data_IF_251681554067
#
_entry.id   IF_251681554067
#
_cell.length_a   1.000
_cell.length_b   1.000
_cell.length_c   1.000
_cell.angle_alpha   90.00
_cell.angle_beta   90.00
_cell.angle_gamma   90.00
#
_symmetry.space_group_name_H-M   'P 1'
#
loop_
_entity.id
_entity.type
_entity.pdbx_description
1 polymer ?
#
# COMPACT_ATOMS: atom_id res chain seq x y z
N UNK A 1 -2.70 7.74 -6.07
CA UNK A 1 -3.42 6.67 -7.38
C UNK A 1 -4.16 5.50 -6.25
N UNK A 2 -4.89 4.86 -7.01
CA UNK A 2 -6.33 4.20 -6.37
C UNK A 2 -4.86 2.45 -6.94
N UNK A 3 -4.87 1.44 -5.68
CA UNK A 3 -4.26 0.38 -6.09
C UNK A 3 -5.24 -0.73 -6.73
N UNK A 4 -6.89 -0.70 -5.62
CA UNK A 4 -7.89 -1.33 -6.94
C UNK A 4 -8.12 -0.88 -8.28
N UNK A 5 -8.06 0.73 -8.30
CA UNK A 5 -8.48 0.87 -9.40
C UNK A 5 -7.55 0.83 -10.79
N UNK A 6 -5.62 0.85 -10.41
CA UNK A 6 -4.79 0.72 -11.61
C UNK A 6 -4.51 -0.77 -11.35
N UNK A 7 -4.66 -1.38 -10.88
CA UNK A 7 -4.66 -2.85 -10.70
C UNK A 7 -5.87 -3.62 -12.06
N UNK A 8 -7.11 -3.16 -11.86
CA UNK A 8 -8.23 -3.55 -12.69
C UNK A 8 -8.11 -2.68 -14.24
N UNK A 9 -7.80 -1.81 -14.29
CA UNK A 9 -6.90 -1.11 -15.32
C UNK A 9 -5.72 -1.93 -16.30
N UNK A 10 -4.94 -2.58 -15.57
CA UNK A 10 -4.06 -3.01 -15.92
C UNK A 10 -4.73 -4.49 -16.77
N UNK A 11 -5.57 -5.12 -15.57
CA UNK A 11 -5.98 -6.59 -16.03
C UNK A 11 -6.46 -6.64 -16.91
N UNK A 12 -7.51 -5.60 -17.45
CA UNK A 12 -8.27 -5.12 -18.71
C UNK A 12 -7.91 -5.34 -19.45
N UNK A 13 -6.56 -4.30 -19.81
CA UNK A 13 -5.19 -4.49 -20.41
C UNK A 13 -4.85 -5.82 -21.33
N UNK A 14 -4.24 -6.51 -19.96
CA UNK A 14 -3.83 -7.70 -20.47
C UNK A 14 -4.60 -8.87 -21.10
N UNK A 15 -5.89 -8.54 -20.77
CA UNK A 15 -7.05 -9.38 -21.18
C UNK A 15 -7.26 -8.80 -23.12
N UNK A 16 -7.56 -7.75 -23.35
CA UNK A 16 -7.14 -7.58 -24.52
C UNK A 16 -5.91 -7.69 -25.68
N UNK A 17 -5.01 -7.32 -24.82
CA UNK A 17 -3.77 -8.06 -25.27
C UNK A 17 -3.35 -9.87 -25.61
N UNK A 18 -4.15 -10.12 -24.30
CA UNK A 18 -3.92 -12.06 -24.75
C UNK A 18 -5.28 -12.57 -25.93
N UNK A 19 -6.41 -11.55 -26.04
CA UNK A 19 -7.29 -11.37 -27.14
C UNK A 19 -6.78 -11.70 -28.36
N UNK A 20 -5.86 -10.45 -28.48
CA UNK A 20 -5.01 -10.24 -29.78
C UNK A 20 -3.60 -11.55 -30.10
N UNK A 21 -3.10 -11.64 -29.10
CA UNK A 21 -1.94 -12.77 -28.70
C UNK A 21 -2.33 -13.98 -28.04
N UNK A 22 -3.30 -14.66 -27.87
CA UNK A 22 -3.56 -15.82 -27.24
C UNK A 22 -2.19 -16.96 -26.87
N UNK A 23 -1.88 -17.11 -27.84
CA UNK A 23 -0.46 -18.03 -27.66
C UNK A 23 0.22 -17.43 -26.58
N UNK A 24 0.43 -16.05 -26.56
CA UNK A 24 1.49 -15.74 -25.47
C UNK A 24 1.38 -15.84 -23.98
N UNK A 25 1.81 -16.78 -23.80
CA UNK A 25 1.67 -17.78 -22.17
C UNK A 25 1.93 -16.66 -21.07
N UNK A 26 2.69 -15.58 -21.23
CA UNK A 26 3.58 -14.60 -20.58
C UNK A 26 2.43 -14.07 -19.81
N UNK A 27 1.50 -12.94 -21.11
CA UNK A 27 0.82 -11.84 -20.96
C UNK A 27 -0.62 -13.15 -19.72
N UNK A 28 -0.92 -14.16 -20.08
CA UNK A 28 -1.39 -15.35 -19.57
C UNK A 28 -0.93 -15.60 -17.76
N UNK A 29 0.45 -15.45 -17.67
CA UNK A 29 0.64 -15.52 -16.32
C UNK A 29 0.62 -14.03 -15.97
N UNK A 30 1.32 -13.00 -16.31
CA UNK A 30 1.68 -11.90 -15.80
C UNK A 30 -0.68 -11.61 -15.12
N UNK A 31 -1.17 -11.83 -16.18
CA UNK A 31 -3.14 -11.97 -15.73
C UNK A 31 -3.30 -12.38 -14.66
N UNK A 32 -2.52 -13.66 -14.23
CA UNK A 32 -3.15 -14.63 -13.26
C UNK A 32 -2.29 -14.27 -11.74
N UNK A 33 -1.19 -13.89 -12.03
CA UNK A 33 -0.58 -13.27 -10.84
C UNK A 33 -1.00 -11.85 -10.50
N UNK A 34 -1.12 -10.93 -11.36
CA UNK A 34 -1.87 -9.63 -11.24
C UNK A 34 -3.24 -9.62 -10.47
N UNK A 35 -3.68 -10.71 -10.89
CA UNK A 35 -5.17 -10.94 -10.18
C UNK A 35 -4.98 -11.83 -8.34
N UNK A 36 -4.34 -12.23 -8.77
CA UNK A 36 -3.39 -12.99 -7.08
C UNK A 36 -3.64 -11.44 -6.11
N UNK A 37 -3.02 -10.44 -6.63
CA UNK A 37 -2.47 -9.34 -5.79
C UNK A 37 -3.67 -8.69 -5.63
N UNK A 38 -4.48 -9.11 -4.24
CA UNK A 38 -5.69 -7.99 -3.93
C UNK A 38 -5.68 -7.16 -3.36
N UNK A 39 -4.32 -6.94 -2.30
CA UNK A 39 -4.16 -5.75 -1.83
C UNK A 39 -2.27 -5.31 -2.19
N UNK A 40 -1.93 -4.03 -1.48
CA UNK A 40 -0.93 -4.00 -1.40
C UNK A 40 0.36 -4.92 -1.11
N UNK A 41 0.24 -5.39 -0.09
CA UNK A 41 1.04 -6.26 1.03
C UNK A 41 1.24 -7.36 0.32
N UNK A 42 0.51 -8.04 -0.88
CA UNK A 42 0.74 -9.16 -1.37
C UNK A 42 1.70 -8.62 -2.44
N UNK A 43 1.99 -7.91 -3.03
CA UNK A 43 3.09 -7.47 -3.85
C UNK A 43 4.57 -7.49 -3.68
N UNK A 44 5.11 -8.71 -4.16
CA UNK A 44 5.99 -9.46 -3.55
C UNK A 44 7.45 -9.28 -4.83
N UNK A 45 7.26 -8.64 -5.95
CA UNK A 45 8.40 -8.02 -7.11
C UNK A 45 8.53 -9.33 -7.87
N UNK A 46 6.94 -10.25 -7.93
CA UNK A 46 6.27 -11.24 -8.88
C UNK A 46 6.23 -10.29 -10.38
N UNK A 47 5.74 -9.95 -10.35
CA UNK A 47 5.17 -9.22 -11.70
C UNK A 47 6.47 -8.64 -12.81
N UNK A 48 7.30 -7.72 -11.74
CA UNK A 48 8.71 -7.10 -12.46
C UNK A 48 9.44 -8.16 -12.77
N UNK A 49 9.47 -9.08 -11.95
CA UNK A 49 10.49 -10.61 -12.25
C UNK A 49 10.11 -11.24 -13.75
N UNK A 50 8.80 -11.27 -13.54
CA UNK A 50 8.35 -12.07 -15.11
C UNK A 50 8.58 -10.81 -16.17
N UNK A 51 8.14 -9.95 -16.21
CA UNK A 51 8.90 -8.86 -17.19
C UNK A 51 9.53 -8.56 -17.64
N UNK A 52 11.10 -8.75 -16.36
CA UNK A 52 12.51 -8.60 -17.22
C UNK A 52 12.69 -9.88 -17.03
N UNK A 53 12.45 -11.06 -17.19
CA UNK A 53 12.86 -12.23 -17.52
C UNK A 53 12.42 -12.93 -18.53
N UNK A 54 11.30 -11.81 -19.14
CA UNK A 54 10.36 -12.16 -20.56
C UNK A 54 10.67 -11.09 -21.71
N UNK A 55 11.71 -11.20 -22.71
CA UNK A 55 12.32 -10.84 -23.88
C UNK A 55 10.82 -10.23 -24.92
N UNK A 56 9.62 -10.68 -24.71
CA UNK A 56 8.41 -10.80 -25.08
C UNK A 56 7.41 -9.94 -24.81
N UNK A 57 7.19 -9.23 -23.76
CA UNK A 57 6.48 -8.69 -22.80
C UNK A 57 6.42 -7.23 -23.84
N UNK A 58 5.33 -7.18 -24.48
CA UNK A 58 4.89 -5.51 -24.98
C UNK A 58 5.60 -4.71 -24.38
N UNK A 59 6.61 -3.88 -25.21
CA UNK A 59 6.99 -2.37 -24.08
C UNK A 59 6.41 -2.15 -23.42
N UNK A 60 5.43 -1.31 -24.07
CA UNK A 60 4.36 -0.84 -23.28
C UNK A 60 3.87 -1.19 -22.04
N UNK A 61 2.74 -2.65 -22.34
CA UNK A 61 2.67 -3.16 -20.81
C UNK A 61 3.20 -3.69 -20.05
N UNK A 62 4.81 -4.07 -20.37
CA UNK A 62 5.30 -4.24 -19.06
C UNK A 62 5.94 -3.36 -18.52
N UNK A 63 6.35 -2.13 -19.36
CA UNK A 63 6.92 -0.81 -18.37
C UNK A 63 5.35 -0.09 -17.52
N UNK A 64 4.19 -0.66 -18.10
CA UNK A 64 3.32 -0.02 -17.19
C UNK A 64 3.35 -1.24 -16.02
N UNK A 65 3.33 -2.43 -15.99
CA UNK A 65 3.47 -3.54 -14.77
C UNK A 65 4.52 -3.12 -13.85
N UNK A 66 5.79 -2.79 -14.69
CA UNK A 66 6.82 -2.32 -13.51
C UNK A 66 6.90 -1.37 -12.69
N UNK A 67 5.73 0.09 -13.46
CA UNK A 67 5.78 1.18 -12.85
C UNK A 67 4.49 1.10 -11.76
N UNK A 68 3.34 0.30 -12.17
CA UNK A 68 2.29 -0.44 -11.11
C UNK A 68 3.17 -0.79 -10.12
N UNK A 69 3.91 -1.46 -9.93
CA UNK A 69 4.31 -2.66 -8.71
C UNK A 69 5.26 -2.32 -7.89
N UNK A 70 6.40 -1.40 -8.59
CA UNK A 70 7.27 -0.05 -7.78
C UNK A 70 6.88 0.84 -7.16
N UNK A 71 5.85 1.29 -7.67
CA UNK A 71 4.79 2.54 -7.37
C UNK A 71 4.41 1.94 -5.88
N UNK A 72 3.36 0.89 -5.77
CA UNK A 72 2.54 0.66 -4.97
C UNK A 72 3.39 -0.07 -3.53
N UNK A 73 4.72 -0.78 -3.80
CA UNK A 73 5.58 -1.45 -3.51
C UNK A 73 6.21 -0.43 -1.84
N UNK A 74 6.22 1.07 -2.50
CA UNK A 74 6.20 1.45 -1.19
C UNK A 74 5.21 2.42 -0.98
N UNK A 75 5.16 1.95 0.76
CA UNK A 75 3.66 2.61 1.08
C UNK A 75 3.93 4.12 1.31
N UNK A 76 5.27 4.55 1.09
CA UNK A 76 4.70 5.95 1.49
C UNK A 76 4.39 6.65 -0.16
N UNK A 77 4.46 6.41 -0.71
CA UNK A 77 4.09 6.77 -2.54
C UNK A 77 1.97 6.72 -2.21
N UNK A 78 1.79 6.38 -1.54
CA UNK A 78 -0.06 6.50 -1.26
C UNK A 78 -0.10 6.97 0.16
N UNK A 79 0.64 7.65 0.91
CA UNK A 79 0.29 8.68 1.85
C UNK A 79 0.98 10.09 1.03
N UNK A 80 -0.39 11.41 1.26
CA UNK A 80 0.06 13.01 1.04
C UNK A 80 0.80 13.16 2.32
N UNK A 81 0.42 13.00 3.69
CA UNK A 81 1.08 13.45 4.70
C UNK A 81 2.02 13.52 4.56
N UNK A 82 3.29 14.46 4.82
CA UNK A 82 4.57 14.28 5.29
C UNK A 82 5.28 14.43 5.79
N UNK A 83 4.32 14.33 7.61
CA UNK A 83 4.69 14.02 8.46
C UNK A 83 3.92 12.68 8.84
N UNK A 84 3.25 11.97 8.62
CA UNK A 84 3.23 10.44 8.76
C UNK A 84 4.43 9.95 7.67
N UNK A 85 4.21 10.10 6.32
CA UNK A 85 5.71 9.46 6.03
C UNK A 85 7.16 9.72 6.69
N UNK A 86 7.46 11.04 7.52
CA UNK A 86 8.63 10.58 8.93
C UNK A 86 8.02 9.37 9.54
N UNK A 87 6.69 9.56 9.80
CA UNK A 87 6.14 8.30 11.02
C UNK A 87 7.18 6.78 10.21
N UNK A 88 5.82 6.51 9.42
CA UNK A 88 5.86 5.68 8.48
C UNK A 88 7.54 5.32 8.14
N UNK A 89 7.94 5.82 7.31
CA UNK A 89 9.88 5.83 7.29
C UNK A 89 10.14 5.60 8.41
N UNK A 90 10.27 5.58 9.56
CA UNK A 90 10.83 5.62 10.69
C UNK A 90 10.95 3.98 11.41
N UNK A 91 9.02 3.39 11.46
CA UNK A 91 8.70 2.32 11.73
C UNK A 91 8.93 1.34 10.59
N UNK A 92 9.08 1.53 9.19
CA UNK A 92 9.70 0.87 8.47
C UNK A 92 11.15 0.22 8.64
N UNK A 93 12.09 1.69 8.90
CA UNK A 93 13.85 1.55 8.86
C UNK A 93 13.82 0.16 10.55
N UNK A 94 12.98 0.43 11.33
CA UNK A 94 13.03 -0.48 12.47
C UNK A 94 12.40 -1.79 12.38
N UNK A 95 11.95 -2.05 10.81
CA UNK A 95 11.72 -3.49 10.30
C UNK A 95 10.44 -3.54 11.25
N UNK A 96 9.54 -2.84 11.45
CA UNK A 96 8.11 -2.91 11.87
C UNK A 96 7.20 -3.65 10.43
N UNK A 97 6.56 -5.06 11.30
CA UNK A 97 5.86 -5.52 9.80
C UNK A 97 4.45 -4.67 9.53
N UNK A 98 4.55 -4.07 8.31
CA UNK A 98 2.75 -3.50 8.10
C UNK A 98 1.81 -4.63 8.24
N UNK A 99 0.52 -4.82 8.74
CA UNK A 99 -0.23 -5.77 8.71
C UNK A 99 -1.61 -5.44 7.88
N UNK A 100 -1.89 -3.84 7.66
CA UNK A 100 -2.32 -3.54 6.98
C UNK A 100 -2.46 -2.20 6.52
N UNK A 101 -3.01 -2.05 4.78
CA UNK A 101 -2.96 -1.06 4.16
C UNK A 101 -4.25 -0.57 3.65
N UNK A 102 -5.00 0.39 3.58
CA UNK A 102 -6.14 0.92 3.14
C UNK A 102 -6.78 1.55 3.82
N UNK A 103 -8.23 1.55 3.44
CA UNK A 103 -9.36 2.44 4.42
C UNK A 103 -9.82 1.58 5.48
N UNK A 104 -9.59 2.09 6.68
CA UNK A 104 -10.11 1.52 7.81
C UNK A 104 -11.53 1.35 7.92
N UNK A 105 -12.16 2.46 7.47
CA UNK A 105 -13.88 2.37 7.64
C UNK A 105 -14.34 2.64 6.40
N UNK A 106 -15.70 2.41 6.20
CA UNK A 106 -16.73 2.90 4.89
C UNK A 106 -16.69 4.35 4.96
N UNK A 107 -16.74 5.10 5.95
CA UNK A 107 -16.64 6.44 5.91
C UNK A 107 -15.17 7.65 5.99
N UNK A 108 -14.27 6.77 5.47
CA UNK A 108 -12.84 7.30 5.68
C UNK A 108 -12.65 7.44 4.17
N UNK A 109 -12.70 8.23 3.60
CA UNK A 109 -11.78 8.35 2.10
C UNK A 109 -10.34 8.60 1.87
N UNK A 110 -9.61 8.31 2.77
CA UNK A 110 -7.98 8.48 2.80
C UNK A 110 -7.11 7.36 3.45
N UNK A 111 -6.31 6.69 3.05
CA UNK A 111 -5.43 5.82 3.21
C UNK A 111 -4.93 5.73 5.08
N UNK A 112 -5.01 4.89 5.38
CA UNK A 112 -4.37 4.40 6.75
C UNK A 112 -3.46 3.19 7.02
N UNK A 113 -2.25 3.46 7.31
CA UNK A 113 -1.20 2.37 7.19
C UNK A 113 -1.12 1.99 8.84
N UNK A 114 -0.91 0.22 9.04
CA UNK A 114 -1.47 0.21 10.50
C UNK A 114 -0.03 -0.99 10.48
N UNK A 115 0.49 -0.88 11.39
CA UNK A 115 1.68 -1.77 12.03
C UNK A 115 1.26 -2.56 13.29
N UNK A 116 2.15 -3.79 13.24
CA UNK A 116 2.12 -4.88 13.82
C UNK A 116 3.01 -4.41 15.10
N UNK A 117 2.29 -3.81 16.19
CA UNK A 117 3.56 -3.00 17.11
C UNK A 117 2.40 -2.31 18.08
N UNK A 118 2.98 -1.80 18.84
CA UNK A 118 2.23 -0.81 20.23
C UNK A 118 3.27 0.51 19.61
N UNK A 119 2.54 2.38 19.29
CA UNK A 119 3.15 2.93 19.01
C UNK A 119 2.97 3.96 20.49
N UNK A 120 4.50 3.98 20.60
CA UNK A 120 4.84 5.37 21.64
C UNK A 120 4.44 6.25 21.15
N UNK A 121 3.07 6.62 21.43
CA UNK A 121 2.67 8.14 21.16
C UNK A 121 4.09 9.49 21.01
N UNK A 122 3.84 9.74 22.64
CA UNK A 122 4.60 10.64 22.91
C UNK A 122 6.04 11.23 22.47
N UNK A 123 6.89 9.29 22.60
CA UNK A 123 8.01 9.53 22.39
C UNK A 123 8.39 9.81 20.39
N UNK A 124 6.83 9.09 19.75
CA UNK A 124 7.65 9.36 18.45
C UNK A 124 7.05 11.15 17.79
N UNK A 125 6.04 11.66 18.69
CA UNK A 125 5.60 13.04 18.47
C UNK A 125 7.30 13.82 18.72
N UNK A 126 7.94 13.55 19.73
CA UNK A 126 8.89 14.49 20.31
C UNK A 126 9.78 14.04 19.43
N UNK A 127 10.15 12.82 18.80
CA UNK A 127 11.39 12.53 18.19
C UNK A 127 11.48 12.83 16.95
N UNK A 128 9.92 13.42 16.46
CA UNK A 128 9.90 13.26 14.64
C UNK A 128 9.32 14.83 14.66
N UNK A 129 9.78 15.42 15.45
CA UNK A 129 8.89 16.64 15.73
C UNK A 129 7.95 17.13 14.92
N UNK A 130 6.85 16.02 15.46
CA UNK A 130 5.13 16.23 14.67
C UNK A 130 4.83 17.41 15.51
N UNK A 131 3.70 18.32 14.41
CA UNK A 131 2.96 19.40 14.58
C UNK A 131 1.59 18.90 14.63
N UNK A 132 1.24 20.25 15.53
CA UNK A 132 -0.54 20.04 16.35
C UNK A 132 -1.07 19.05 15.46
N UNK A 133 -1.08 19.22 13.74
CA UNK A 133 -2.04 19.36 13.21
C UNK A 133 -1.95 17.37 13.03
N UNK A 134 -0.94 16.93 13.05
CA UNK A 134 -0.93 15.10 13.91
C UNK A 134 -1.54 14.66 15.11
N UNK A 135 -2.60 15.16 15.16
CA UNK A 135 -3.50 14.14 16.08
C UNK A 135 -3.23 13.00 16.25
N UNK A 136 -3.77 12.94 18.33
CA UNK A 136 -3.84 11.06 18.46
C UNK A 136 -5.19 10.82 18.06
N UNK A 137 -4.93 9.17 17.46
CA UNK A 137 -6.21 8.71 17.38
C UNK A 137 -6.10 7.32 18.25
N UNK A 138 -7.40 7.02 18.67
CA UNK A 138 -7.87 5.77 19.76
C UNK A 138 -8.95 5.38 19.49
N UNK A 139 -9.03 3.77 19.35
CA UNK A 139 -10.37 3.10 19.14
C UNK A 139 -9.73 2.07 20.53
N UNK A 140 -10.90 2.60 21.24
CA UNK A 140 -11.15 0.98 22.36
C UNK A 140 -11.92 0.03 22.33
N UNK A 141 -12.94 0.27 21.02
CA UNK A 141 -14.29 -0.74 21.03
C UNK A 141 -13.85 -2.25 20.63
N UNK A 142 -13.38 -3.40 21.30
CA UNK A 142 -12.80 -4.49 21.08
C UNK A 142 -14.06 -4.90 19.75
N UNK A 143 -15.13 -4.38 19.76
CA UNK A 143 -15.61 -4.90 18.38
C UNK A 143 -14.73 -4.67 16.95
N UNK A 144 -14.68 -3.41 16.86
CA UNK A 144 -13.84 -2.91 15.70
C UNK A 144 -12.76 -2.33 15.43
N UNK A 145 -11.78 -2.91 16.74
CA UNK A 145 -10.17 -3.21 16.81
C UNK A 145 -9.98 -2.21 17.78
N UNK A 146 -8.71 -2.73 18.01
CA UNK A 146 -8.37 -1.68 19.78
C UNK A 146 -6.82 -1.46 19.07
N UNK A 147 -7.09 -0.10 18.39
CA UNK A 147 -5.78 0.62 18.10
C UNK A 147 -5.34 2.24 18.59
N UNK A 148 -4.63 2.59 18.58
CA UNK A 148 -3.63 3.68 18.41
C UNK A 148 -2.50 4.40 17.91
N UNK A 149 -2.87 5.64 17.22
CA UNK A 149 -1.79 5.88 16.28
C UNK A 149 -2.42 7.68 15.99
N UNK A 150 -1.82 8.02 14.73
CA UNK A 150 -1.64 9.33 14.72
C UNK A 150 -2.85 9.84 13.65
N UNK A 151 -3.48 10.46 13.24
CA UNK A 151 -4.23 11.06 12.17
C UNK A 151 -3.59 12.38 11.94
N UNK A 152 -3.43 12.97 10.66
CA UNK A 152 -3.36 14.29 9.75
C UNK A 152 -4.66 14.60 9.42
N UNK A 153 -4.98 15.59 10.08
CA UNK A 153 -6.51 16.54 10.43
C UNK A 153 -6.23 17.15 8.49
N UNK A 154 -4.89 17.58 7.75
CA UNK A 154 -5.26 18.05 6.73
C UNK A 154 -5.38 16.99 5.81
N UNK A 155 -5.29 15.79 5.63
CA UNK A 155 -5.59 14.97 4.89
C UNK A 155 -6.12 13.57 4.81
N UNK A 156 -6.78 13.50 6.50
CA UNK A 156 -7.24 12.74 6.92
C UNK A 156 -6.81 11.00 7.02
N UNK A 157 -5.57 11.33 6.36
CA UNK A 157 -4.59 10.00 6.64
C UNK A 157 -4.29 9.59 7.86
N UNK A 158 -4.00 8.07 8.03
CA UNK A 158 -3.47 7.69 9.33
C UNK A 158 -2.10 6.22 9.43
N UNK A 159 -1.68 6.89 11.08
CA UNK A 159 -0.70 5.38 11.15
C UNK A 159 -1.10 5.04 12.14
N UNK A 160 -1.37 3.64 12.38
CA UNK A 160 -1.81 3.29 13.66
C UNK A 160 -0.93 1.88 14.08
N UNK A 161 -0.99 1.99 15.39
CA UNK A 161 -0.83 0.39 15.86
C UNK A 161 -1.65 -0.21 16.49
N UNK A 162 -1.24 -1.17 17.20
CA UNK A 162 -2.12 -2.01 18.34
C UNK A 162 -2.11 -1.43 19.89
N UNK A 163 -3.47 -1.44 20.10
CA UNK A 163 -3.57 -1.02 21.41
C UNK A 163 -2.74 -1.49 22.90
N UNK A 164 -2.87 -2.62 22.78
CA UNK A 164 -2.33 -3.41 23.56
C UNK A 164 -1.60 -4.94 22.98
N UNK A 165 -0.95 -6.03 23.32
CA UNK A 165 0.02 -7.18 22.42
C UNK A 165 -0.82 -8.31 22.78
#
# INVERSE_FOLDING_TARGET
MNFLIERNKLLKKLEDLIYEIPENRILTSLKNTLNEQDSILTLNGTLSRTVVDSLQVETNIGNEILTFEQYFRNPLNIIESQELKKVISYLIKKRITINFIGKAWSNVDSVWIYFDTILNIPKLREKLSLSDNIIEHKNIDPRSGLELGFIDEMTNEGVMGNLKI
#
